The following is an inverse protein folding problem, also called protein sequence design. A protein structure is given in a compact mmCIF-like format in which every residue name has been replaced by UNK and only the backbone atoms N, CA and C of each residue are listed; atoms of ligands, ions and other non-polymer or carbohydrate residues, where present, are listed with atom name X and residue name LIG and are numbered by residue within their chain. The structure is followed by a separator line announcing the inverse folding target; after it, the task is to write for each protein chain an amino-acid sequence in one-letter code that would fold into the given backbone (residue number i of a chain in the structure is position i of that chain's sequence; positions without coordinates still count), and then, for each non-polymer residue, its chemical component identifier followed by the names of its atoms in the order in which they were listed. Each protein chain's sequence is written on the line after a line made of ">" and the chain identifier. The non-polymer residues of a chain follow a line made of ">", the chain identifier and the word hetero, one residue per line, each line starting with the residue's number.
data_IF_460290873136
#
_entry.id   IF_460290873136
#
_cell.length_a   1.000
_cell.length_b   1.000
_cell.length_c   1.000
_cell.angle_alpha   90.00
_cell.angle_beta   90.00
_cell.angle_gamma   90.00
#
_symmetry.space_group_name_H-M   'P 1'
#
loop_
_entity.id
_entity.type
_entity.pdbx_description
1 polymer ?
#
# COMPACT_ATOMS: atom_id res chain seq x y z
N UNK A 1 -1.37 -26.45 -10.33
CA UNK A 1 -2.61 -26.02 -11.33
C UNK A 1 -1.98 -25.77 -12.72
N UNK A 2 -1.31 -25.15 -13.03
CA UNK A 2 -0.51 -25.09 -14.47
C UNK A 2 0.08 -26.38 -14.80
N UNK A 3 0.27 -27.46 -14.23
CA UNK A 3 0.53 -28.95 -14.75
C UNK A 3 -0.47 -29.42 -14.77
N UNK A 4 -2.16 -29.17 -13.99
CA UNK A 4 -3.29 -29.71 -14.27
C UNK A 4 -3.86 -29.11 -15.26
N UNK A 5 -3.84 -28.10 -15.54
CA UNK A 5 -4.23 -27.33 -17.05
C UNK A 5 -3.33 -27.91 -18.26
N UNK A 6 -2.47 -28.09 -18.09
CA UNK A 6 -1.23 -28.73 -19.17
C UNK A 6 -1.44 -30.07 -19.40
N UNK A 7 -2.39 -30.76 -18.55
CA UNK A 7 -2.23 -32.49 -18.64
C UNK A 7 -3.79 -32.41 -19.30
N UNK A 8 -3.92 -34.16 -20.23
CA UNK A 8 -5.02 -34.65 -20.60
C UNK A 8 -6.01 -34.61 -19.91
N UNK A 9 -5.81 -34.39 -18.68
CA UNK A 9 -6.68 -34.62 -17.30
C UNK A 9 -8.15 -34.15 -17.66
N UNK A 10 -9.67 -34.78 -17.44
CA UNK A 10 -11.01 -34.62 -17.34
C UNK A 10 -11.16 -33.55 -16.36
N UNK A 11 -11.48 -32.89 -16.44
CA UNK A 11 -11.69 -31.99 -14.84
C UNK A 11 -13.45 -31.85 -14.98
N UNK A 12 -14.03 -31.75 -14.03
CA UNK A 12 -15.99 -31.59 -14.07
C UNK A 12 -15.45 -30.39 -13.12
N UNK A 13 -16.44 -29.07 -13.59
CA UNK A 13 -17.29 -28.21 -13.59
C UNK A 13 -18.60 -28.23 -12.95
N UNK A 14 -18.56 -27.95 -11.75
CA UNK A 14 -19.71 -27.55 -10.92
C UNK A 14 -20.08 -26.61 -9.70
N UNK A 15 -21.03 -25.58 -9.86
CA UNK A 15 -21.36 -24.46 -8.87
C UNK A 15 -20.43 -23.58 -8.50
N UNK A 16 -19.42 -22.66 -9.72
CA UNK A 16 -18.18 -22.07 -9.81
C UNK A 16 -17.28 -22.93 -8.79
N UNK A 17 -17.39 -24.19 -9.13
CA UNK A 17 -16.19 -24.95 -8.65
C UNK A 17 -15.66 -26.19 -9.50
N UNK A 18 -13.85 -26.09 -9.48
CA UNK A 18 -13.09 -27.11 -10.47
C UNK A 18 -12.88 -28.11 -9.61
N UNK A 19 -13.60 -29.46 -10.11
CA UNK A 19 -12.98 -30.76 -9.50
C UNK A 19 -12.05 -31.44 -10.38
N UNK A 20 -11.06 -31.86 -9.39
CA UNK A 20 -10.02 -32.66 -10.09
C UNK A 20 -10.61 -34.63 -10.04
N UNK A 21 -9.80 -34.97 -11.03
CA UNK A 21 -10.10 -36.38 -11.12
C UNK A 21 -9.39 -36.81 -9.27
N UNK A 22 -10.39 -37.59 -8.75
CA UNK A 22 -10.06 -38.66 -7.64
C UNK A 22 -9.20 -40.15 -7.96
N UNK A 23 -7.80 -39.57 -7.97
CA UNK A 23 -6.76 -40.78 -8.46
C UNK A 23 -6.76 -42.05 -7.10
N UNK A 24 -7.44 -43.54 -7.90
CA UNK A 24 -8.19 -44.44 -6.90
C UNK A 24 -6.69 -44.78 -6.30
N UNK A 25 -6.15 -45.14 -4.98
CA UNK A 25 -5.12 -45.99 -4.71
C UNK A 25 -6.41 -46.93 -3.46
N UNK A 26 -6.24 -48.12 -3.68
CA UNK A 26 -7.25 -48.97 -2.30
C UNK A 26 -7.11 -48.38 -1.14
N UNK A 27 -6.58 -47.62 -0.39
CA UNK A 27 -6.91 -46.75 0.88
C UNK A 27 -7.84 -45.19 0.06
N UNK A 28 -8.12 -45.08 -0.38
CA UNK A 28 -8.63 -44.13 -0.99
C UNK A 28 -9.83 -44.62 -1.11
N UNK A 29 -10.01 -45.28 -1.82
CA UNK A 29 -11.14 -46.44 -2.61
C UNK A 29 -12.08 -46.24 -1.18
N UNK A 30 -11.56 -47.36 0.08
CA UNK A 30 -12.06 -47.62 1.00
C UNK A 30 -12.43 -46.32 2.06
N UNK A 31 -11.60 -44.95 1.82
CA UNK A 31 -11.86 -43.98 2.65
C UNK A 31 -13.10 -43.35 1.60
N UNK A 32 -13.55 -42.84 0.41
CA UNK A 32 -14.75 -43.21 -0.58
C UNK A 32 -15.84 -43.62 -0.21
N UNK A 33 -15.72 -44.74 -0.29
CA UNK A 33 -16.81 -45.64 0.11
C UNK A 33 -17.20 -45.50 1.35
N UNK A 34 -16.51 -45.37 2.92
CA UNK A 34 -16.93 -45.12 4.10
C UNK A 34 -17.34 -43.79 4.14
N UNK A 35 -16.93 -42.51 3.29
CA UNK A 35 -18.22 -41.64 3.18
C UNK A 35 -19.50 -41.32 1.86
N UNK A 36 -19.38 -42.31 1.26
CA UNK A 36 -20.75 -42.78 0.44
C UNK A 36 -21.48 -43.72 0.93
N UNK A 37 -21.45 -44.54 2.80
CA UNK A 37 -22.13 -45.77 2.98
C UNK A 37 -23.75 -44.99 3.07
N UNK A 38 -24.68 -46.23 2.54
CA UNK A 38 -25.85 -46.00 1.99
C UNK A 38 -26.45 -46.25 3.98
N UNK A 39 -27.17 -44.90 4.08
CA UNK A 39 -27.78 -44.33 5.36
C UNK A 39 -27.65 -42.82 5.27
N UNK A 40 -27.15 -41.70 4.82
CA UNK A 40 -27.34 -40.80 4.20
C UNK A 40 -27.37 -40.03 2.84
N UNK A 41 -28.74 -39.36 3.03
CA UNK A 41 -29.20 -38.91 1.71
C UNK A 41 -27.75 -38.19 0.85
N UNK A 42 -28.11 -38.91 -0.52
CA UNK A 42 -27.30 -38.66 -1.77
C UNK A 42 -28.10 -37.69 -1.92
N UNK A 43 -28.02 -35.88 -1.69
CA UNK A 43 -28.74 -34.80 -2.27
C UNK A 43 -28.38 -35.16 -3.50
N UNK A 44 -29.78 -35.05 -4.01
CA UNK A 44 -29.96 -34.92 -5.89
C UNK A 44 -28.93 -33.75 -6.30
N UNK A 45 -27.96 -33.84 -7.22
CA UNK A 45 -27.19 -32.46 -7.90
C UNK A 45 -28.39 -31.74 -8.12
N UNK A 46 -28.32 -30.21 -8.06
CA UNK A 46 -29.04 -29.25 -7.32
C UNK A 46 -29.05 -28.45 -5.96
N UNK A 47 -28.71 -28.45 -5.87
CA UNK A 47 -28.57 -27.93 -4.03
C UNK A 47 -27.43 -27.55 -3.50
N UNK A 48 -27.67 -25.94 -3.37
CA UNK A 48 -26.20 -25.31 -2.92
C UNK A 48 -25.62 -25.77 -1.36
N UNK A 49 -24.80 -26.67 -1.33
CA UNK A 49 -24.67 -26.90 -0.03
C UNK A 49 -23.46 -28.34 -0.38
N UNK A 50 -22.31 -27.37 -1.00
CA UNK A 50 -21.08 -27.74 -1.89
C UNK A 50 -20.94 -30.03 -1.30
N UNK A 51 -21.27 -30.52 -1.49
CA UNK A 51 -20.24 -31.90 -2.06
C UNK A 51 -18.89 -31.91 -1.80
N UNK A 52 -18.21 -32.42 -1.01
CA UNK A 52 -16.36 -32.33 -1.22
C UNK A 52 -16.17 -33.43 -2.31
N UNK A 53 -16.91 -34.75 -2.44
CA UNK A 53 -16.76 -35.66 -3.75
C UNK A 53 -18.07 -35.25 -4.64
N UNK A 54 -17.86 -35.43 -6.06
CA UNK A 54 -19.30 -35.76 -7.08
C UNK A 54 -18.83 -37.12 -7.49
N UNK A 55 -20.03 -37.94 -8.14
CA UNK A 55 -19.37 -39.12 -8.96
C UNK A 55 -20.22 -38.65 -10.72
N UNK A 56 -19.09 -38.85 -11.73
CA UNK A 56 -19.78 -38.02 -12.97
C UNK A 56 -19.16 -39.61 -13.65
N UNK A 57 -20.20 -40.24 -14.74
CA UNK A 57 -19.50 -41.51 -16.02
C UNK A 57 -19.02 -42.37 -14.99
N UNK A 58 -19.33 -42.76 -13.53
CA UNK A 58 -18.72 -44.01 -12.85
C UNK A 58 -16.92 -43.61 -12.24
N UNK A 59 -16.56 -42.13 -12.58
CA UNK A 59 -15.49 -41.50 -11.96
C UNK A 59 -15.93 -40.58 -10.62
N UNK A 60 -14.82 -40.52 -9.95
CA UNK A 60 -15.11 -39.76 -8.71
C UNK A 60 -14.42 -38.32 -8.59
N UNK A 61 -14.69 -37.43 -7.95
CA UNK A 61 -13.89 -35.73 -8.67
C UNK A 61 -14.34 -35.44 -7.02
N UNK A 62 -12.89 -34.76 -6.97
CA UNK A 62 -13.06 -34.41 -5.54
C UNK A 62 -13.01 -32.42 -5.49
N UNK A 63 -13.59 -31.57 -5.23
CA UNK A 63 -13.75 -30.24 -4.96
C UNK A 63 -12.41 -29.76 -4.80
N UNK A 64 -12.09 -28.86 -5.79
CA UNK A 64 -10.30 -28.45 -5.31
C UNK A 64 -10.40 -26.89 -5.24
N UNK A 65 -10.68 -25.82 -6.52
CA UNK A 65 -10.89 -24.34 -6.63
C UNK A 65 -11.95 -23.97 -7.13
N UNK A 66 -12.43 -22.82 -6.35
CA UNK A 66 -12.82 -22.24 -6.13
C UNK A 66 -12.94 -21.03 -7.93
N UNK A 67 -13.70 -20.61 -8.81
CA UNK A 67 -13.37 -20.06 -10.33
C UNK A 67 -12.79 -18.75 -9.80
N UNK A 68 -14.12 -18.05 -9.05
CA UNK A 68 -13.13 -16.59 -8.76
C UNK A 68 -12.10 -16.45 -7.86
N UNK A 69 -11.86 -17.21 -7.06
CA UNK A 69 -10.72 -17.21 -6.24
C UNK A 69 -9.71 -17.36 -7.23
N UNK A 70 -9.73 -18.33 -8.00
CA UNK A 70 -8.05 -18.29 -9.07
C UNK A 70 -8.27 -17.13 -9.92
N UNK A 71 -9.44 -16.71 -10.17
CA UNK A 71 -9.08 -15.14 -11.31
C UNK A 71 -8.52 -14.29 -10.45
N UNK A 72 -8.75 -13.81 -8.97
CA UNK A 72 -8.52 -12.98 -8.29
C UNK A 72 -7.25 -12.99 -8.07
N UNK A 73 -6.52 -14.46 -7.77
CA UNK A 73 -5.37 -14.21 -7.34
C UNK A 73 -4.50 -14.89 -8.54
N UNK A 74 -4.69 -15.03 -9.59
CA UNK A 74 -3.68 -15.05 -10.67
C UNK A 74 -2.50 -14.55 -10.45
N UNK A 75 -2.58 -13.54 -10.64
CA UNK A 75 -1.24 -12.40 -10.41
C UNK A 75 -0.32 -12.73 -9.40
N UNK A 76 -1.02 -13.30 -8.19
CA UNK A 76 0.12 -13.94 -7.19
C UNK A 76 0.69 -15.31 -7.71
N UNK A 77 -0.32 -16.09 -7.96
CA UNK A 77 -0.05 -17.44 -8.39
C UNK A 77 1.19 -17.55 -9.64
N UNK A 78 0.19 -16.83 -10.40
CA UNK A 78 2.34 -16.95 -11.57
C UNK A 78 2.07 -15.77 -12.14
N UNK A 79 2.73 -14.68 -11.77
CA UNK A 79 3.12 -13.10 -11.87
C UNK A 79 3.62 -13.25 -13.39
N UNK A 80 4.30 -14.05 -13.79
CA UNK A 80 5.13 -14.25 -14.83
C UNK A 80 4.10 -14.35 -15.95
N UNK A 81 2.94 -15.20 -15.93
CA UNK A 81 2.26 -15.71 -17.35
C UNK A 81 1.38 -14.48 -17.35
N UNK A 82 0.48 -13.81 -16.24
CA UNK A 82 -0.21 -12.25 -16.06
C UNK A 82 0.64 -11.19 -16.45
N UNK A 83 1.77 -10.92 -16.28
CA UNK A 83 2.62 -9.93 -17.33
C UNK A 83 2.66 -10.06 -18.78
N UNK A 84 2.91 -10.97 -19.05
CA UNK A 84 2.58 -11.69 -20.53
C UNK A 84 1.55 -11.67 -21.34
N UNK A 85 0.31 -11.85 -20.48
CA UNK A 85 -1.20 -11.74 -20.90
C UNK A 85 -1.31 -10.47 -20.95
N UNK A 86 -1.13 -9.31 -19.83
CA UNK A 86 -0.95 -7.68 -19.84
C UNK A 86 -0.28 -7.37 -20.88
N UNK A 87 0.72 -7.98 -21.24
CA UNK A 87 1.41 -6.65 -22.56
C UNK A 87 1.34 -7.25 -23.87
N UNK A 88 0.49 -8.11 -24.18
CA UNK A 88 -0.23 -8.85 -25.10
C UNK A 88 -1.61 -8.55 -25.06
N UNK A 89 -2.27 -7.86 -24.54
CA UNK A 89 -3.47 -7.66 -24.41
C UNK A 89 -3.32 -6.31 -24.65
N UNK A 90 -2.36 -5.51 -23.87
CA UNK A 90 -2.23 -4.25 -23.67
C UNK A 90 -1.37 -3.44 -25.30
N UNK A 91 -0.54 -4.16 -25.64
CA UNK A 91 0.58 -3.84 -27.00
C UNK A 91 0.09 -2.70 -27.60
N UNK A 92 -1.18 -3.22 -28.19
CA UNK A 92 -2.12 -2.46 -28.92
C UNK A 92 -2.32 -0.88 -28.52
N UNK A 93 -2.42 -0.21 -27.49
CA UNK A 93 -2.93 0.70 -26.63
C UNK A 93 -1.86 1.67 -26.13
N UNK A 94 -0.76 1.30 -26.53
CA UNK A 94 1.12 1.91 -26.25
C UNK A 94 0.65 2.80 -24.90
N UNK A 95 0.09 1.57 -23.59
CA UNK A 95 0.48 2.60 -22.41
C UNK A 95 1.30 2.60 -21.75
N UNK A 96 2.23 3.57 -22.10
CA UNK A 96 3.28 3.79 -20.96
C UNK A 96 3.14 4.75 -20.00
N UNK A 97 3.45 4.64 -19.12
CA UNK A 97 3.56 5.08 -17.41
C UNK A 97 2.61 5.85 -16.93
N UNK A 98 2.64 5.09 -15.93
CA UNK A 98 1.77 5.48 -14.28
C UNK A 98 1.79 6.42 -14.37
N UNK A 99 1.71 7.39 -14.23
CA UNK A 99 1.92 9.11 -14.19
C UNK A 99 0.79 9.81 -13.42
N UNK A 100 -0.65 8.74 -13.70
CA UNK A 100 -1.86 9.28 -13.28
C UNK A 100 -1.35 8.75 -11.79
N UNK A 101 -0.82 7.45 -11.44
CA UNK A 101 -1.03 6.77 -10.23
C UNK A 101 -0.82 7.90 -8.60
N UNK A 102 -0.01 8.42 -8.78
CA UNK A 102 0.25 9.76 -7.75
C UNK A 102 -1.18 10.71 -7.36
N UNK A 103 -1.87 10.89 -8.70
CA UNK A 103 -3.08 12.00 -8.26
C UNK A 103 -4.14 10.68 -7.95
N UNK A 104 -3.69 9.67 -7.77
CA UNK A 104 -4.76 8.60 -7.19
C UNK A 104 -3.97 8.76 -5.65
N UNK A 105 -2.99 8.59 -5.33
CA UNK A 105 -2.45 8.73 -4.10
C UNK A 105 -3.00 9.54 -2.93
N UNK A 106 -4.28 9.04 -2.66
CA UNK A 106 -5.15 9.76 -1.15
C UNK A 106 -4.28 10.29 0.09
N UNK A 107 -3.06 9.25 0.06
CA UNK A 107 -2.52 9.15 1.41
C UNK A 107 -1.08 10.53 1.42
N UNK A 108 -0.34 10.11 -0.11
CA UNK A 108 0.23 11.30 -0.45
C UNK A 108 0.12 12.81 -0.58
N UNK A 109 -1.59 12.96 -0.87
CA UNK A 109 -2.38 14.17 -1.12
C UNK A 109 -2.75 14.46 0.54
N UNK A 110 -3.10 13.73 1.35
CA UNK A 110 -3.07 14.15 2.62
C UNK A 110 -2.15 14.52 3.46
N UNK A 111 -0.77 13.76 3.31
CA UNK A 111 0.23 14.43 3.65
C UNK A 111 0.81 16.01 2.89
N UNK A 112 0.99 16.18 1.56
CA UNK A 112 1.58 16.95 1.14
C UNK A 112 0.41 18.23 1.11
N UNK A 113 -1.10 18.44 1.08
CA UNK A 113 -1.93 19.52 1.82
C UNK A 113 -2.52 19.18 3.11
N UNK A 114 -2.44 18.68 3.65
CA UNK A 114 -3.57 18.40 5.45
C UNK A 114 -2.43 18.21 6.07
N UNK A 115 -0.99 17.54 6.00
CA UNK A 115 0.13 17.17 7.08
C UNK A 115 1.46 18.57 6.95
N UNK A 116 1.68 18.53 5.68
CA UNK A 116 2.81 19.83 5.32
C UNK A 116 2.80 21.04 5.73
N UNK A 117 1.33 21.77 5.68
CA UNK A 117 1.53 23.08 5.92
C UNK A 117 1.27 23.47 7.32
N UNK A 118 1.22 22.22 8.23
CA UNK A 118 1.24 22.68 9.43
C UNK A 118 2.76 22.61 10.44
N UNK A 119 3.53 22.28 9.77
CA UNK A 119 5.02 22.01 9.75
C UNK A 119 5.99 23.27 8.87
N UNK A 120 5.83 23.75 7.87
CA UNK A 120 6.27 24.60 6.86
C UNK A 120 5.86 26.27 7.35
N UNK A 121 6.84 26.77 7.34
CA UNK A 121 6.93 28.00 7.82
C UNK A 121 6.46 29.29 6.87
N UNK A 122 5.22 29.96 6.82
CA UNK A 122 5.68 30.86 5.95
C UNK A 122 5.53 31.93 7.00
N UNK A 123 6.49 33.29 6.41
CA UNK A 123 7.03 34.48 6.66
C UNK A 123 6.24 35.04 7.97
N UNK A 124 7.13 35.20 9.35
CA UNK A 124 6.57 36.29 10.39
C UNK A 124 5.83 36.76 9.97
N UNK A 125 4.49 36.72 10.20
CA UNK A 125 2.74 37.01 10.48
C UNK A 125 1.53 36.89 10.66
N UNK A 126 1.10 37.68 11.18
CA UNK A 126 -0.13 37.01 12.27
C UNK A 126 -0.99 37.20 11.73
N UNK A 127 -1.84 36.22 10.46
CA UNK A 127 -2.75 35.63 9.88
C UNK A 127 -2.36 34.30 9.28
N UNK A 128 -2.24 33.18 10.19
CA UNK A 128 -2.28 31.68 9.26
C UNK A 128 -3.94 31.34 8.64
N UNK A 129 -3.96 32.06 7.21
CA UNK A 129 -4.89 32.19 6.99
C UNK A 129 -5.11 30.74 6.26
N UNK A 130 -5.50 29.52 5.90
CA UNK A 130 -5.64 28.10 5.28
C UNK A 130 -5.22 28.29 4.23
N UNK A 131 -3.75 27.88 4.00
CA UNK A 131 -3.34 28.13 2.30
C UNK A 131 -4.08 27.08 1.51
N UNK A 132 -4.41 27.58 0.36
CA UNK A 132 -5.03 26.83 -1.13
C UNK A 132 -3.99 25.74 -1.25
N UNK A 133 -4.12 24.39 -2.06
CA UNK A 133 -3.46 23.62 -2.65
C UNK A 133 -2.53 24.27 -4.19
N UNK A 134 -2.93 25.14 -4.59
CA UNK A 134 -2.05 25.58 -5.31
C UNK A 134 -0.95 26.74 -4.88
N UNK A 135 -1.32 27.65 -3.38
CA UNK A 135 -0.37 28.40 -2.85
C UNK A 135 0.61 27.26 -1.95
N UNK A 136 0.40 25.76 -2.15
CA UNK A 136 1.16 25.04 -1.47
C UNK A 136 2.19 24.05 -2.34
N UNK A 137 1.93 24.19 -3.52
CA UNK A 137 2.80 23.77 -4.78
C UNK A 137 3.58 24.87 -5.11
N UNK A 138 3.52 25.80 -5.31
CA UNK A 138 4.05 27.31 -5.77
C UNK A 138 5.21 27.58 -4.85
N UNK A 139 4.73 27.22 -3.32
CA UNK A 139 5.78 27.16 -2.22
C UNK A 139 6.92 25.70 -2.22
N UNK A 140 5.88 24.76 -2.85
CA UNK A 140 6.95 23.32 -2.87
C UNK A 140 7.98 23.45 -4.09
N UNK A 141 6.96 24.18 -5.28
CA UNK A 141 8.22 24.51 -6.60
C UNK A 141 8.83 25.77 -6.28
N UNK A 142 8.75 26.52 -5.18
CA UNK A 142 10.30 27.46 -5.08
C UNK A 142 11.06 26.85 -4.37
N UNK A 143 11.12 25.71 -3.58
CA UNK A 143 11.86 25.07 -2.71
C UNK A 143 12.73 23.72 -3.40
N UNK A 144 12.30 23.25 -4.21
CA UNK A 144 12.89 22.35 -5.11
C UNK A 144 13.16 22.48 -6.92
N UNK A 145 14.37 21.87 -6.83
CA UNK A 145 14.38 22.58 -8.68
C UNK A 145 14.25 21.02 -9.43
N UNK A 146 12.88 20.99 -10.37
CA UNK A 146 12.29 20.26 -10.84
C UNK A 146 12.83 20.25 -12.41
N UNK A 147 13.82 18.84 -12.70
CA UNK A 147 14.29 18.47 -14.14
C UNK A 147 13.35 19.01 -15.42
N UNK A 148 13.70 19.17 -16.45
CA UNK A 148 12.54 19.43 -17.41
C UNK A 148 11.63 18.92 -17.78
N UNK A 149 12.18 17.25 -18.06
CA UNK A 149 11.05 16.39 -18.32
C UNK A 149 9.85 16.34 -17.69
N UNK A 150 10.05 16.81 -16.27
CA UNK A 150 8.21 17.20 -15.69
C UNK A 150 7.45 17.99 -16.21
N UNK A 151 7.79 19.00 -16.76
CA UNK A 151 7.22 20.02 -17.50
C UNK A 151 6.70 19.37 -18.70
N UNK A 152 7.17 18.67 -19.28
CA UNK A 152 7.00 18.09 -20.43
C UNK A 152 5.99 17.09 -20.38
N UNK A 153 5.93 16.03 -19.71
CA UNK A 153 4.87 15.52 -19.30
C UNK A 153 3.59 16.07 -18.60
N UNK A 154 3.99 16.98 -17.43
CA UNK A 154 2.56 17.83 -17.35
C UNK A 154 1.77 18.62 -18.21
N UNK A 155 2.45 18.92 -19.79
CA UNK A 155 1.85 19.56 -20.56
C UNK A 155 1.30 18.43 -21.30
N UNK A 156 1.91 16.91 -21.61
CA UNK A 156 1.43 15.82 -22.11
C UNK A 156 0.30 15.53 -21.45
N UNK A 157 -0.06 15.94 -20.11
CA UNK A 157 -0.88 15.22 -19.07
C UNK A 157 -1.91 16.07 -19.00
N UNK A 158 -2.11 17.11 -19.31
CA UNK A 158 -3.60 18.15 -19.89
C UNK A 158 -4.33 17.36 -21.19
N UNK A 159 -3.43 17.16 -21.81
CA UNK A 159 -3.88 16.50 -22.87
C UNK A 159 -4.72 15.03 -22.88
N UNK A 160 -6.02 15.14 -22.96
CA UNK A 160 -6.96 14.02 -22.55
C UNK A 160 -7.20 13.11 -23.88
N UNK A 161 -7.21 13.88 -25.06
CA UNK A 161 -7.56 13.25 -26.01
C UNK A 161 -6.86 11.79 -26.49
N UNK A 162 -5.45 11.13 -25.88
CA UNK A 162 -5.13 9.79 -26.29
C UNK A 162 -5.65 8.89 -25.04
N UNK A 163 -6.14 9.32 -24.17
CA UNK A 163 -7.12 8.64 -23.23
C UNK A 163 -8.15 8.15 -23.50
N UNK A 164 -9.05 9.41 -24.02
CA UNK A 164 -10.12 9.15 -24.45
C UNK A 164 -10.55 8.03 -25.75
N UNK A 165 -9.38 8.19 -26.85
CA UNK A 165 -9.44 7.32 -28.04
C UNK A 165 -8.80 5.41 -27.03
N UNK A 166 -8.54 6.05 -26.19
CA UNK A 166 -8.24 4.51 -25.59
C UNK A 166 -9.42 3.83 -25.01
N UNK A 167 -10.00 4.59 -23.78
CA UNK A 167 -11.16 4.44 -23.20
C UNK A 167 -12.00 3.98 -24.64
N UNK A 168 -12.26 4.80 -25.63
CA UNK A 168 -13.52 4.40 -26.38
C UNK A 168 -12.89 2.50 -26.96
N UNK A 169 -11.44 2.75 -27.48
CA UNK A 169 -11.13 1.52 -27.76
C UNK A 169 -11.27 0.11 -26.92
N UNK A 170 -11.35 0.27 -25.73
CA UNK A 170 -11.46 -1.08 -24.34
C UNK A 170 -13.03 -0.46 -24.22
N UNK A 171 -14.05 0.29 -24.26
CA UNK A 171 -15.48 -0.44 -24.68
C UNK A 171 -15.61 -0.82 -25.69
N UNK A 172 -15.03 -0.77 -26.67
CA UNK A 172 -15.31 -1.90 -28.17
C UNK A 172 -14.98 -3.05 -27.97
N UNK A 173 -14.11 -3.34 -27.00
CA UNK A 173 -13.84 -4.67 -26.80
C UNK A 173 -14.27 -4.93 -25.44
N UNK A 174 -14.85 -4.70 -24.64
CA UNK A 174 -15.60 -5.36 -23.22
C UNK A 174 -16.15 -6.84 -23.57
N UNK A 175 -15.22 -7.80 -23.25
CA UNK A 175 -15.17 -9.10 -23.86
C UNK A 175 -16.55 -9.49 -22.97
N UNK A 176 -17.78 -10.24 -22.65
CA UNK A 176 -19.03 -11.29 -22.49
C UNK A 176 -18.20 -11.92 -21.81
N UNK A 177 -17.65 -11.85 -20.26
CA UNK A 177 -17.03 -13.13 -19.59
C UNK A 177 -18.56 -13.81 -19.36
N UNK A 178 -18.24 -15.01 -19.65
CA UNK A 178 -19.15 -16.20 -19.30
C UNK A 178 -18.80 -17.00 -18.48
N UNK A 179 -19.13 -17.63 -17.25
CA UNK A 179 -18.78 -19.00 -16.71
C UNK A 179 -18.73 -20.03 -17.46
N UNK A 180 -17.25 -21.24 -16.72
CA UNK A 180 -17.51 -21.96 -17.82
C UNK A 180 -18.91 -22.91 -17.74
N UNK A 181 -19.55 -23.52 -18.81
CA UNK A 181 -20.77 -24.38 -18.29
C UNK A 181 -20.35 -25.82 -17.36
N UNK A 182 -21.61 -26.02 -16.32
CA UNK A 182 -21.36 -27.52 -15.66
C UNK A 182 -21.34 -28.58 -16.24
N UNK A 183 -20.21 -29.61 -16.19
CA UNK A 183 -19.82 -30.98 -16.64
C UNK A 183 -18.45 -30.84 -17.09
N UNK A 184 -18.32 -31.63 -17.80
CA UNK A 184 -16.82 -32.36 -17.88
C UNK A 184 -16.17 -31.58 -18.82
N UNK A 185 -15.15 -30.71 -19.09
CA UNK A 185 -14.16 -30.11 -19.52
C UNK A 185 -12.82 -30.93 -19.72
N UNK A 186 -12.07 -30.69 -20.55
CA UNK A 186 -10.25 -30.67 -20.84
C UNK A 186 -9.67 -30.13 -20.21
N UNK A 187 -9.02 -30.46 -19.32
CA UNK A 187 -7.97 -29.16 -19.33
C UNK A 187 -7.23 -27.86 -20.40
N UNK A 188 -6.82 -28.37 -21.54
CA UNK A 188 -7.14 -27.52 -22.51
C UNK A 188 -7.88 -26.53 -22.47
N UNK A 189 -9.45 -27.35 -22.73
CA UNK A 189 -10.70 -26.23 -22.67
C UNK A 189 -10.76 -25.11 -21.89
N UNK A 190 -10.26 -25.55 -20.35
CA UNK A 190 -10.65 -24.98 -19.09
C UNK A 190 -9.22 -24.29 -19.29
N UNK A 191 -8.20 -24.32 -19.41
CA UNK A 191 -6.90 -23.23 -19.88
C UNK A 191 -7.33 -22.25 -20.39
N UNK A 192 -7.81 -22.51 -21.97
CA UNK A 192 -7.93 -21.50 -22.86
C UNK A 192 -9.12 -20.58 -22.57
N UNK A 193 -10.15 -21.12 -21.95
CA UNK A 193 -11.52 -20.54 -21.13
C UNK A 193 -10.72 -19.36 -19.88
N UNK A 194 -9.50 -20.29 -19.11
CA UNK A 194 -9.19 -19.37 -18.11
C UNK A 194 -8.27 -17.84 -18.90
N UNK A 195 -7.17 -18.24 -19.96
CA UNK A 195 -6.70 -17.16 -20.64
C UNK A 195 -7.98 -16.20 -21.34
N UNK A 196 -8.69 -16.37 -21.69
CA UNK A 196 -9.51 -15.31 -21.57
C UNK A 196 -10.52 -14.58 -20.99
N UNK A 197 -10.54 -15.38 -20.03
CA UNK A 197 -11.01 -15.06 -18.57
C UNK A 197 -9.88 -13.97 -17.86
N UNK A 198 -8.51 -13.79 -17.95
CA UNK A 198 -7.80 -13.15 -17.33
C UNK A 198 -7.70 -12.05 -18.43
N UNK A 199 -7.60 -12.67 -19.76
CA UNK A 199 -7.73 -11.20 -20.69
C UNK A 199 -8.87 -10.36 -20.56
N UNK A 200 -10.12 -10.39 -20.28
CA UNK A 200 -11.27 -9.47 -20.37
C UNK A 200 -10.44 -8.89 -18.78
N UNK A 201 -10.33 -9.87 -17.72
CA UNK A 201 -10.20 -9.09 -16.13
C UNK A 201 -9.06 -7.96 -16.85
N UNK A 202 -8.15 -8.38 -17.17
CA UNK A 202 -6.84 -6.75 -17.58
C UNK A 202 -7.73 -6.00 -18.38
N UNK A 203 -8.41 -6.29 -19.52
CA UNK A 203 -9.13 -4.87 -20.12
C UNK A 203 -10.11 -4.46 -19.26
N UNK A 204 -10.90 -5.25 -18.12
CA UNK A 204 -11.72 -4.78 -17.40
C UNK A 204 -10.84 -3.59 -16.49
N UNK A 205 -10.02 -4.15 -15.53
CA UNK A 205 -8.99 -3.48 -15.21
C UNK A 205 -8.78 -1.65 -15.21
N UNK A 206 -7.99 -2.10 -16.69
CA UNK A 206 -7.42 -1.08 -17.36
C UNK A 206 -8.21 -0.35 -17.78
N UNK A 207 -9.44 -0.48 -18.20
CA UNK A 207 -11.04 0.04 -18.88
C UNK A 207 -11.45 1.40 -17.16
N UNK A 208 -11.62 0.67 -16.20
CA UNK A 208 -11.28 1.06 -14.65
C UNK A 208 -10.55 2.15 -14.21
N UNK A 209 -9.43 1.95 -14.59
CA UNK A 209 -7.40 2.39 -13.96
C UNK A 209 -8.18 4.23 -15.39
N UNK A 210 -8.30 3.85 -16.18
CA UNK A 210 -7.90 4.59 -17.44
C UNK A 210 -9.54 6.17 -17.31
N UNK A 211 -10.36 5.72 -17.17
CA UNK A 211 -11.80 6.32 -16.58
C UNK A 211 -11.51 6.69 -15.00
N UNK A 212 -10.55 6.44 -14.41
CA UNK A 212 -10.35 7.03 -13.46
C UNK A 212 -8.90 8.01 -13.40
N UNK A 213 -8.20 7.43 -14.06
CA UNK A 213 -7.42 8.86 -14.92
C UNK A 213 -7.86 10.42 -15.33
N UNK A 214 -8.63 9.86 -16.53
CA UNK A 214 -9.30 10.99 -16.90
C UNK A 214 -9.91 11.59 -16.18
N UNK A 215 -10.76 11.32 -15.05
CA UNK A 215 -11.51 12.09 -13.95
C UNK A 215 -10.48 12.70 -13.28
N UNK A 216 -9.86 12.48 -12.81
CA UNK A 216 -8.71 12.91 -12.39
C UNK A 216 -8.05 14.22 -13.18
N UNK A 217 -7.48 13.73 -14.08
CA UNK A 217 -7.43 14.82 -15.71
C UNK A 217 -7.78 16.07 -15.61
N UNK A 218 -9.45 15.66 -15.85
CA UNK A 218 -10.55 16.75 -15.84
C UNK A 218 -10.73 17.52 -14.43
N UNK A 219 -10.09 17.23 -13.39
CA UNK A 219 -10.05 17.74 -11.94
C UNK A 219 -9.01 18.43 -11.59
N UNK A 220 -7.66 18.30 -12.46
CA UNK A 220 -6.57 19.32 -13.07
C UNK A 220 -6.57 20.02 -14.58
N UNK A 221 -7.96 20.08 -15.01
CA UNK A 221 -7.86 20.89 -16.28
C UNK A 221 -7.56 22.49 -16.29
N UNK A 222 -7.60 22.99 -15.29
CA UNK A 222 -7.34 24.24 -14.82
C UNK A 222 -6.11 24.63 -14.27
N UNK A 223 -5.48 23.52 -13.37
CA UNK A 223 -4.25 23.22 -13.33
C UNK A 223 -3.14 23.98 -13.75
N UNK A 224 -1.92 24.89 -13.00
CA UNK A 224 -0.75 25.14 -13.90
C UNK A 224 0.08 24.11 -14.31
N UNK A 225 0.84 23.76 -15.44
CA UNK A 225 1.88 22.67 -15.88
C UNK A 225 2.47 22.76 -14.45
N UNK A 226 3.45 23.72 -14.09
CA UNK A 226 4.43 23.79 -12.57
C UNK A 226 3.72 23.25 -11.69
N UNK A 227 2.59 22.92 -11.35
CA UNK A 227 1.81 22.25 -10.30
C UNK A 227 1.80 20.89 -10.61
N UNK A 228 1.63 20.47 -11.75
CA UNK A 228 1.32 19.02 -12.63
C UNK A 228 3.05 18.35 -12.00
N UNK A 229 3.95 18.96 -12.49
CA UNK A 229 5.14 18.72 -12.97
C UNK A 229 5.74 19.18 -11.44
N UNK A 230 5.21 19.47 -10.42
CA UNK A 230 5.74 19.06 -9.19
C UNK A 230 5.17 18.26 -8.56
N UNK A 231 3.77 17.99 -8.65
CA UNK A 231 3.65 16.09 -8.52
C UNK A 231 4.13 15.60 -8.87
N UNK A 232 4.05 15.34 -10.26
CA UNK A 232 5.20 14.23 -10.67
C UNK A 232 6.40 13.85 -10.48
N UNK A 233 6.95 15.30 -10.18
CA UNK A 233 8.58 14.98 -10.07
C UNK A 233 8.44 14.41 -8.27
N UNK A 234 7.58 14.51 -7.25
CA UNK A 234 7.39 14.02 -6.01
C UNK A 234 6.70 12.98 -5.78
N UNK A 235 6.00 12.04 -7.16
CA UNK A 235 5.42 10.87 -7.27
C UNK A 235 6.93 9.95 -7.69
N UNK A 236 7.50 10.59 -8.33
CA UNK A 236 8.39 9.75 -9.33
C UNK A 236 9.77 9.21 -8.31
N UNK A 237 9.88 10.50 -7.51
CA UNK A 237 11.26 10.62 -6.11
C UNK A 237 10.61 9.86 -4.60
N UNK A 238 9.49 9.54 -4.95
CA UNK A 238 9.00 9.69 -3.75
C UNK A 238 9.08 9.69 -2.51
N UNK A 239 9.95 10.61 -2.23
CA UNK A 239 10.00 11.53 -0.89
C UNK A 239 10.60 12.84 -1.21
N UNK A 240 10.15 13.96 -0.23
CA UNK A 240 10.32 15.29 -0.10
C UNK A 240 10.61 15.61 1.54
N UNK A 241 11.63 16.65 1.22
CA UNK A 241 12.29 17.33 2.88
C UNK A 241 11.88 19.02 2.28
N UNK A 242 11.16 19.85 3.36
CA UNK A 242 11.42 21.18 3.24
C UNK A 242 11.29 21.56 4.34
N UNK A 243 11.79 22.36 5.02
CA UNK A 243 12.38 22.99 6.19
C UNK A 243 12.49 22.08 7.26
N UNK A 244 12.92 21.08 7.36
CA UNK A 244 13.21 19.44 8.03
C UNK A 244 12.08 19.20 8.16
N UNK A 245 10.65 19.40 7.44
CA UNK A 245 9.59 18.00 7.48
C UNK A 245 10.02 17.78 5.95
N UNK A 246 9.30 16.54 6.01
CA UNK A 246 9.13 15.64 4.86
C UNK A 246 8.62 14.07 4.74
N UNK A 247 8.77 13.14 3.95
CA UNK A 247 8.27 12.26 3.44
C UNK A 247 9.18 10.83 3.34
N UNK A 248 9.04 9.63 2.77
CA UNK A 248 9.61 8.85 1.83
C UNK A 248 8.71 7.80 1.96
N UNK A 249 8.61 7.25 1.02
CA UNK A 249 7.94 5.88 0.54
C UNK A 249 8.35 4.81 1.18
N UNK A 250 7.70 4.13 1.57
CA UNK A 250 8.84 2.76 2.80
C UNK A 250 8.28 1.62 1.44
N UNK A 251 9.05 0.93 0.95
CA UNK A 251 9.17 0.16 -0.27
C UNK A 251 8.29 -1.49 0.50
N UNK A 252 8.29 -1.69 1.60
CA UNK A 252 7.61 -2.85 2.02
C UNK A 252 5.97 -3.03 2.09
N UNK A 253 5.51 -1.84 1.80
CA UNK A 253 3.76 -1.93 1.62
C UNK A 253 3.49 -1.29 1.02
N UNK A 254 2.78 -1.55 -0.43
CA UNK A 254 2.22 -0.47 -1.57
C UNK A 254 1.18 0.71 -0.57
N UNK A 255 1.64 2.15 -1.24
CA UNK A 255 0.60 3.48 -0.39
C UNK A 255 1.21 4.01 0.96
N UNK A 256 2.48 3.15 1.72
CA UNK A 256 3.07 3.69 3.00
C UNK A 256 4.13 4.48 2.75
N UNK A 257 3.68 5.48 3.81
CA UNK A 257 5.03 6.58 3.61
C UNK A 257 5.39 6.48 5.06
N UNK A 258 6.74 6.72 5.27
CA UNK A 258 6.96 7.57 6.47
C UNK A 258 7.07 8.86 6.78
N UNK A 259 6.04 9.49 7.59
CA UNK A 259 6.18 11.35 7.72
C UNK A 259 6.97 11.52 8.85
N UNK A 260 7.38 12.55 8.54
CA UNK A 260 8.74 12.87 9.73
C UNK A 260 9.10 14.44 9.74
N UNK A 261 9.63 14.38 11.02
CA UNK A 261 10.14 16.19 11.09
C UNK A 261 11.34 16.24 11.85
N UNK A 262 12.30 16.69 11.42
CA UNK A 262 13.60 16.84 11.83
C UNK A 262 13.57 17.66 13.90
N UNK A 263 14.24 17.07 14.25
CA UNK A 263 14.33 17.88 15.43
C UNK A 263 15.19 18.81 15.80
N UNK A 264 16.10 18.89 14.97
CA UNK A 264 17.43 20.42 14.99
C UNK A 264 17.96 19.59 16.09
N UNK A 265 19.48 20.40 16.21
CA UNK A 265 19.72 19.52 17.59
C UNK A 265 19.40 20.71 18.76
N UNK A 266 19.39 20.31 20.46
CA UNK A 266 18.76 20.53 21.05
C UNK A 266 19.21 19.60 22.41
N UNK A 267 18.96 20.68 23.33
CA UNK A 267 19.75 20.30 24.78
C UNK A 267 18.72 19.68 26.09
N UNK A 268 19.06 18.66 26.55
CA UNK A 268 18.60 18.44 27.62
C UNK A 268 19.51 18.86 29.02
N UNK A 269 18.47 18.84 29.97
CA UNK A 269 19.28 18.67 31.13
C UNK A 269 18.68 17.70 32.55
N UNK A 270 20.04 17.05 32.91
CA UNK A 270 19.83 15.82 34.17
C UNK A 270 18.78 16.83 35.59
N UNK A 271 18.94 16.22 36.35
CA UNK A 271 18.41 16.50 37.26
C UNK A 271 19.97 17.67 38.20
N UNK A 272 20.76 17.06 37.68
CA UNK A 272 22.09 18.06 38.66
C UNK A 272 22.66 18.88 37.67
N UNK A 273 21.32 19.55 36.39
CA UNK A 273 21.72 20.55 36.03
C UNK A 273 22.40 20.58 34.61
N UNK A 274 23.26 19.38 34.68
CA UNK A 274 24.41 18.83 33.39
C UNK A 274 23.10 19.13 32.24
N UNK A 275 24.33 19.83 31.26
CA UNK A 275 23.42 19.81 30.02
C UNK A 275 24.24 18.66 29.01
N UNK A 276 23.17 18.08 28.12
CA UNK A 276 23.95 17.54 26.67
C UNK A 276 23.09 18.11 25.83
N UNK A 277 24.02 17.76 24.49
CA UNK A 277 23.74 18.35 23.58
C UNK A 277 23.15 16.82 22.66
N UNK A 278 22.19 16.94 22.49
CA UNK A 278 21.60 15.96 21.31
C UNK A 278 21.19 15.84 20.19
N UNK A 279 22.03 15.23 19.15
CA UNK A 279 22.25 15.71 17.45
C UNK A 279 20.81 15.37 17.18
N UNK A 280 20.69 16.44 15.80
CA UNK A 280 19.75 16.33 14.94
C UNK A 280 18.84 14.64 14.71
N UNK A 281 17.59 14.06 14.44
CA UNK A 281 17.14 13.00 14.11
C UNK A 281 15.80 13.41 13.79
N UNK A 282 15.34 12.26 12.53
CA UNK A 282 13.98 12.05 12.10
C UNK A 282 13.02 11.63 13.11
N UNK A 283 12.15 11.99 13.33
CA UNK A 283 10.97 11.56 14.62
C UNK A 283 9.92 11.53 13.59
N UNK A 284 9.76 10.03 13.21
CA UNK A 284 8.71 9.68 12.00
C UNK A 284 7.76 9.20 12.64
N UNK A 285 6.42 9.07 11.48
CA UNK A 285 5.35 7.77 11.80
C UNK A 285 4.74 7.15 10.74
N UNK A 286 4.46 6.32 10.74
CA UNK A 286 3.97 5.36 9.44
C UNK A 286 2.59 5.62 9.36
N UNK A 287 2.18 5.79 7.69
CA UNK A 287 0.80 5.98 7.50
C UNK A 287 0.00 4.61 7.59
N UNK A 288 0.68 3.38 7.87
CA UNK A 288 0.24 1.99 8.22
C UNK A 288 0.31 1.97 9.93
N UNK A 289 -1.02 1.30 10.31
CA UNK A 289 -1.42 1.26 11.32
C UNK A 289 -0.46 0.20 11.88
N UNK A 290 0.11 0.42 13.69
CA UNK A 290 -0.45 1.62 14.76
C UNK A 290 0.31 2.98 14.60
N UNK A 291 0.06 3.81 14.33
CA UNK A 291 0.78 5.33 14.53
C UNK A 291 1.36 5.95 16.01
N UNK A 292 2.32 4.92 15.64
CA UNK A 292 3.48 5.44 16.94
C UNK A 292 4.52 6.28 16.14
N UNK A 293 5.17 6.82 17.06
CA UNK A 293 6.09 7.82 16.63
C UNK A 293 7.39 7.17 16.66
N UNK A 294 8.56 6.68 16.22
CA UNK A 294 9.42 6.63 16.18
C UNK A 294 10.71 7.36 15.77
N UNK A 295 11.98 7.23 15.88
CA UNK A 295 12.94 7.52 15.25
C UNK A 295 13.70 6.70 14.09
N UNK A 296 14.06 7.35 13.01
CA UNK A 296 14.33 6.79 11.98
C UNK A 296 15.78 6.51 12.14
N UNK A 297 16.92 7.33 12.72
CA UNK A 297 18.04 6.76 12.86
C UNK A 297 18.56 6.08 13.73
N UNK A 298 19.42 5.24 13.85
CA UNK A 298 20.86 4.51 14.74
C UNK A 298 20.75 6.32 16.00
N UNK A 299 20.21 6.07 17.13
CA UNK A 299 19.56 7.13 17.86
C UNK A 299 19.80 6.61 19.35
N UNK A 300 20.73 7.65 20.18
CA UNK A 300 20.50 7.43 21.45
C UNK A 300 19.36 8.23 22.16
N UNK A 301 18.55 7.91 23.29
CA UNK A 301 17.73 8.84 23.68
C UNK A 301 17.34 7.62 24.71
N UNK A 302 16.93 8.93 26.10
CA UNK A 302 16.46 7.86 27.10
C UNK A 302 14.80 7.26 26.88
N UNK A 303 14.16 7.84 26.13
CA UNK A 303 12.96 7.36 25.63
C UNK A 303 12.85 6.56 24.64
N UNK A 304 14.22 5.78 24.31
CA UNK A 304 14.53 4.32 23.30
C UNK A 304 15.11 3.36 23.85
N UNK A 305 14.16 1.91 23.46
CA UNK A 305 14.67 0.90 24.28
C UNK A 305 16.10 0.23 24.09
N UNK A 306 16.90 1.24 23.05
CA UNK A 306 18.71 1.12 22.70
C UNK A 306 19.39 1.91 21.93
N UNK A 307 20.15 1.67 21.12
CA UNK A 307 20.91 2.55 19.95
C UNK A 307 20.23 1.57 18.38
N UNK A 308 19.29 1.22 18.03
CA UNK A 308 19.38 0.80 17.07
C UNK A 308 18.77 2.00 15.87
N UNK A 309 18.15 1.90 14.41
CA UNK A 309 17.23 2.58 13.41
C UNK A 309 15.66 1.79 13.74
N UNK A 310 15.42 2.99 13.77
CA UNK A 310 13.37 2.19 13.81
C UNK A 310 13.02 2.19 14.90
N UNK A 311 13.50 2.91 16.22
CA UNK A 311 12.54 2.47 17.37
C UNK A 311 11.74 3.63 17.61
N UNK A 312 10.91 2.73 18.02
CA UNK A 312 9.81 3.22 18.64
C UNK A 312 10.27 4.68 20.06
N UNK A 313 9.43 5.33 20.33
CA UNK A 313 9.46 6.64 21.09
C UNK A 313 8.50 5.61 22.15
N UNK A 314 9.04 5.39 23.54
CA UNK A 314 7.89 4.67 24.40
C UNK A 314 7.33 5.98 24.80
N UNK A 315 6.27 6.29 25.00
CA UNK A 315 5.18 6.95 25.27
C UNK A 315 3.96 6.11 26.18
N UNK A 316 4.05 6.62 27.34
CA UNK A 316 2.94 6.32 28.79
C UNK A 316 1.77 6.69 28.76
N UNK A 317 0.89 6.03 28.67
CA UNK A 317 -0.83 6.36 28.06
C UNK A 317 -1.05 6.54 26.96
N UNK A 318 0.03 6.49 25.86
CA UNK A 318 -0.58 6.93 24.66
C UNK A 318 -1.09 6.06 23.83
N UNK A 319 -2.12 6.65 23.44
CA UNK A 319 -3.14 5.55 22.61
C UNK A 319 -2.94 5.74 20.69
N UNK A 320 -2.37 4.72 20.25
CA UNK A 320 -2.26 5.10 19.19
C UNK A 320 -3.47 5.00 18.41
N UNK A 321 -3.86 6.48 17.41
CA UNK A 321 -4.82 5.87 16.55
C UNK A 321 -4.53 4.76 15.59
N UNK A 322 -5.92 4.34 15.24
CA UNK A 322 -5.95 3.49 14.06
C UNK A 322 -6.50 4.04 12.78
N UNK A 323 -6.82 4.64 12.80
CA UNK A 323 -7.35 5.77 11.48
C UNK A 323 -6.54 6.97 10.50
N UNK A 324 -6.15 6.48 9.41
CA UNK A 324 -5.51 7.19 8.81
C UNK A 324 -6.17 8.90 8.59
N UNK A 325 -5.94 9.43 9.22
CA UNK A 325 -5.69 11.00 9.08
C UNK A 325 -4.70 11.80 9.34
N UNK A 326 -5.16 13.30 8.74
CA UNK A 326 -3.98 14.46 8.89
C UNK A 326 -3.46 14.58 10.59
N UNK A 327 -4.34 14.98 11.00
CA UNK A 327 -5.03 14.91 12.64
C UNK A 327 -4.31 14.37 13.27
N UNK A 328 -4.25 12.75 13.01
CA UNK A 328 -3.48 12.02 13.68
C UNK A 328 -2.29 11.49 13.53
N UNK A 329 -1.93 12.09 12.38
CA UNK A 329 -0.18 12.21 11.83
C UNK A 329 0.37 13.37 12.77
N UNK A 330 -0.38 14.36 12.47
CA UNK A 330 0.42 15.51 13.24
C UNK A 330 0.26 15.69 14.45
N UNK A 331 -0.78 15.24 15.00
CA UNK A 331 -0.84 14.64 16.45
C UNK A 331 0.41 13.80 17.05
N UNK A 332 0.24 12.76 16.36
CA UNK A 332 1.51 11.73 16.78
C UNK A 332 3.03 11.94 16.45
N UNK A 333 2.92 13.15 15.66
CA UNK A 333 4.25 13.46 15.43
C UNK A 333 4.58 14.86 16.30
N UNK A 334 4.00 15.80 16.72
CA UNK A 334 3.90 16.37 17.61
C UNK A 334 4.55 15.66 19.08
N UNK A 335 3.22 14.98 19.58
CA UNK A 335 3.80 14.11 20.44
C UNK A 335 5.44 13.24 20.96
N UNK A 336 5.59 12.99 19.60
CA UNK A 336 7.25 12.43 19.47
C UNK A 336 8.07 13.10 19.49
N UNK A 337 8.02 14.26 18.72
CA UNK A 337 9.30 15.76 18.80
C UNK A 337 8.72 15.90 20.53
N UNK A 338 8.13 16.03 21.04
CA UNK A 338 7.85 16.74 22.43
C UNK A 338 8.09 15.61 23.40
N UNK A 339 7.94 14.43 23.39
CA UNK A 339 8.96 13.29 24.26
C UNK A 339 10.42 13.30 24.07
N UNK A 340 10.78 13.53 22.96
CA UNK A 340 12.48 13.78 22.58
C UNK A 340 13.12 15.33 23.31
N UNK A 341 11.84 16.12 23.26
CA UNK A 341 12.53 17.31 23.50
C UNK A 341 12.22 18.06 24.84
N UNK A 342 11.10 17.11 25.59
CA UNK A 342 10.73 17.77 27.08
C UNK A 342 10.21 16.91 27.48
N UNK A 343 10.20 15.39 27.29
CA UNK A 343 9.92 14.08 27.80
C UNK A 343 8.56 14.14 28.30
N UNK A 344 8.44 13.45 29.45
CA UNK A 344 6.76 13.30 29.74
C UNK A 344 6.69 14.15 31.05
N UNK A 345 5.49 14.92 30.64
CA UNK A 345 4.97 16.11 32.19
C UNK A 345 4.24 15.47 32.39
N UNK A 346 3.87 15.81 33.45
CA UNK A 346 2.54 15.12 34.88
C UNK A 346 2.30 15.88 35.70
N UNK A 347 3.36 16.98 36.09
CA UNK A 347 2.95 18.28 37.04
C UNK A 347 4.48 18.99 37.92
N UNK A 348 5.27 18.13 37.44
CA UNK A 348 6.66 19.08 38.69
C UNK A 348 7.61 18.97 38.17
N UNK A 349 8.65 20.28 37.60
CA UNK A 349 10.30 20.31 38.26
C UNK A 349 11.30 19.29 37.43
N UNK A 350 11.23 19.98 36.32
CA UNK A 350 13.03 19.79 35.34
C UNK A 350 13.54 18.81 35.95
N UNK A 351 13.93 17.94 34.83
CA UNK A 351 15.58 17.33 34.84
C UNK A 351 15.11 15.91 34.53
N UNK A 352 15.47 15.31 33.28
CA UNK A 352 15.30 13.66 33.42
C UNK A 352 16.54 12.94 34.09
N UNK A 353 15.43 12.31 35.08
CA UNK A 353 16.42 11.56 36.04
C UNK A 353 17.26 10.72 35.45
N UNK A 354 16.86 10.39 34.14
CA UNK A 354 17.43 9.17 34.01
C UNK A 354 18.87 9.17 32.95
N UNK A 355 19.24 10.27 33.09
CA UNK A 355 20.47 10.58 32.03
C UNK A 355 22.26 10.46 32.91
N UNK A 356 21.65 10.31 34.22
CA UNK A 356 22.85 9.57 34.90
C UNK A 356 22.58 7.99 35.08
N UNK A 357 24.04 7.89 34.78
CA UNK A 357 24.41 6.35 34.41
C UNK A 357 23.60 5.27 35.82
N UNK A 358 22.98 6.37 36.80
CA UNK A 358 22.52 4.65 38.26
C UNK A 358 20.72 4.44 37.79
N UNK A 359 20.79 5.33 37.25
CA UNK A 359 19.16 4.85 36.62
C UNK A 359 18.51 4.61 35.41
N UNK A 360 19.46 4.39 34.57
CA UNK A 360 19.29 4.11 33.36
C UNK A 360 18.36 2.59 33.34
N UNK A 361 17.50 2.79 32.58
CA UNK A 361 16.57 1.61 32.21
C UNK A 361 16.89 0.68 31.27
N UNK A 362 18.19 0.75 30.98
CA UNK A 362 19.09 0.00 29.77
C UNK A 362 20.78 0.41 30.41
N UNK A 363 21.36 -0.82 31.00
CA UNK A 363 22.52 -0.35 31.71
C UNK A 363 23.92 -0.07 30.32
N UNK A 364 23.18 -0.28 29.04
CA UNK A 364 24.73 -0.45 28.04
C UNK A 364 24.54 0.72 27.41
N UNK A 365 23.32 2.14 27.70
CA UNK A 365 23.70 3.46 27.11
C UNK A 365 23.92 4.50 28.16
N UNK A 366 24.70 5.03 27.54
CA UNK A 366 25.46 6.45 28.15
C UNK A 366 25.77 7.25 27.23
N UNK A 367 25.58 8.78 27.76
CA UNK A 367 25.13 10.04 27.37
C UNK A 367 26.41 10.80 27.84
N UNK A 368 27.81 10.41 28.46
CA UNK A 368 28.33 11.55 28.97
C UNK A 368 29.21 11.94 27.54
N UNK A 369 29.22 11.17 26.47
CA UNK A 369 29.83 11.71 25.02
C UNK A 369 28.65 12.73 24.50
N UNK A 370 27.40 13.36 25.09
CA UNK A 370 26.91 14.22 24.59
C UNK A 370 26.93 15.19 25.28
N UNK A 371 27.54 15.35 26.42
CA UNK A 371 27.57 16.49 27.84
C UNK A 371 28.90 17.35 27.39
N UNK A 372 28.11 18.80 27.64
CA UNK A 372 29.03 19.83 27.43
C UNK A 372 28.72 20.69 28.82
#
# INVERSE_FOLDING_TARGET
>A
MKQLLDSDLELVVESDFIYLPLLFDPEIEKETQALLRPGRPLEKSGQPGSKTIIQLKDRHFVKALRIDSLLENYKAINAYAYKRIRNDCLRKYQLTREVDDIFLDGTLRTILFRVMPYFIKKNRGLHRNKLSDEEILDLIGEKINIPGKYYKEAKAFQDSKPLKEILKGLENQKPIFKLPENGLHSGQKLRDWLHEAIHAKVLASEHDRIAEALQVREQFSQAKPEHIATLLYIADTGSLEIDGFGFTRNNSYQREYLVYKRTGDYVLKDYYARSYLFPDCRVAVSTYSPFMPFVMEKYKHPFLIGHKSGQEICMRDFKPSKELAAKNIIRTLEEGLTALRYGYDSRRRNGYHSLDKTWVHIPTIDFEDYRI
#
